data_IF_354983704563
#
_entry.id   IF_354983704563
#
_cell.length_a   1.000
_cell.length_b   1.000
_cell.length_c   1.000
_cell.angle_alpha   90.00
_cell.angle_beta   90.00
_cell.angle_gamma   90.00
#
_symmetry.space_group_name_H-M   'P 1'
#
loop_
_entity.id
_entity.type
_entity.pdbx_description
1 polymer ?
#
# COMPACT_ATOMS: atom_id res chain seq x y z
N UNK A 1 -5.25 -1.61 0.71
CA UNK A 1 -5.70 -0.92 1.70
C UNK A 1 -4.85 0.40 2.32
N UNK A 2 -5.30 1.73 2.73
CA UNK A 2 -4.33 2.59 2.94
C UNK A 2 -4.57 2.68 4.63
N UNK A 3 -4.08 3.96 5.18
CA UNK A 3 -3.69 4.15 6.52
C UNK A 3 -5.18 5.01 7.17
N UNK A 4 -6.93 4.38 6.78
CA UNK A 4 -7.57 5.24 7.18
C UNK A 4 -7.88 5.39 8.79
N UNK A 5 -8.06 3.86 9.56
CA UNK A 5 -8.08 4.14 10.35
C UNK A 5 -6.83 4.36 11.38
N UNK A 6 -5.84 4.17 11.03
CA UNK A 6 -4.58 5.26 11.97
C UNK A 6 -4.58 6.37 11.48
N UNK A 7 -4.43 7.15 10.79
CA UNK A 7 -4.99 8.70 10.77
C UNK A 7 -6.19 8.95 11.50
N UNK A 8 -7.50 8.54 11.62
CA UNK A 8 -8.31 8.50 12.39
C UNK A 8 -8.73 8.56 14.06
N UNK A 9 -7.50 7.74 14.50
CA UNK A 9 -6.86 7.65 15.39
C UNK A 9 -6.27 8.85 15.93
N UNK A 10 -5.26 9.08 15.08
CA UNK A 10 -4.60 10.41 15.52
C UNK A 10 -5.71 11.47 15.30
N UNK A 11 -6.45 12.02 14.43
CA UNK A 11 -7.21 12.80 14.56
C UNK A 11 -7.89 12.64 15.96
N UNK A 12 -8.51 11.79 16.63
CA UNK A 12 -9.48 11.42 17.63
C UNK A 12 -8.37 12.02 19.13
N UNK A 13 -7.13 11.30 18.83
CA UNK A 13 -6.05 11.81 20.10
C UNK A 13 -5.86 13.81 19.85
N UNK A 14 -5.89 14.04 18.65
CA UNK A 14 -5.36 15.30 19.02
C UNK A 14 -6.54 16.36 18.87
N UNK A 15 -7.98 15.99 18.39
CA UNK A 15 -9.14 16.83 19.24
C UNK A 15 -9.32 16.48 20.61
N UNK A 16 -9.23 15.41 21.46
CA UNK A 16 -9.20 15.26 23.06
C UNK A 16 -7.39 15.93 23.46
N UNK A 17 -6.54 16.20 22.88
CA UNK A 17 -5.60 17.14 23.41
C UNK A 17 -5.02 17.99 22.81
N UNK A 18 -6.23 19.28 22.53
CA UNK A 18 -6.59 20.57 22.02
C UNK A 18 -5.28 20.81 20.92
N UNK A 19 -4.75 19.68 19.80
CA UNK A 19 -3.91 19.55 18.95
C UNK A 19 -2.83 19.82 19.36
N UNK A 20 -2.19 19.38 20.32
CA UNK A 20 -1.32 19.13 21.16
C UNK A 20 -0.32 17.85 21.01
N UNK A 21 0.51 18.07 19.25
CA UNK A 21 1.21 16.78 18.62
C UNK A 21 2.17 16.26 19.62
N UNK A 22 2.57 16.80 20.94
CA UNK A 22 3.31 15.65 21.67
C UNK A 22 2.60 14.93 22.46
N UNK A 23 1.14 15.15 22.46
CA UNK A 23 0.72 14.37 23.56
C UNK A 23 0.26 12.84 22.48
N UNK A 24 0.04 12.67 21.03
CA UNK A 24 0.09 11.70 20.19
C UNK A 24 1.07 11.23 19.81
N UNK A 25 1.97 11.25 20.23
CA UNK A 25 3.45 10.48 19.73
C UNK A 25 3.01 9.41 19.46
N UNK A 26 2.81 8.37 20.16
CA UNK A 26 2.14 6.75 20.05
C UNK A 26 1.14 6.56 18.87
N UNK A 27 0.36 7.19 18.60
CA UNK A 27 -0.41 7.28 17.52
C UNK A 27 0.09 7.97 16.24
N UNK A 28 0.61 8.95 16.50
CA UNK A 28 1.56 9.38 15.08
C UNK A 28 2.34 8.17 14.75
N UNK A 29 3.16 7.93 15.69
CA UNK A 29 4.26 6.87 15.42
C UNK A 29 3.55 5.68 14.73
N UNK A 30 2.53 5.07 14.96
CA UNK A 30 1.56 4.21 14.72
C UNK A 30 1.18 4.61 13.05
N UNK A 31 0.78 5.43 12.64
CA UNK A 31 0.24 6.16 11.39
C UNK A 31 1.21 6.21 10.41
N UNK A 32 2.70 6.37 11.17
CA UNK A 32 3.94 6.67 10.17
C UNK A 32 4.60 5.13 9.88
N UNK A 33 4.30 4.24 10.50
CA UNK A 33 4.85 2.90 10.20
C UNK A 33 3.41 2.15 9.36
N UNK A 34 1.90 2.66 9.22
CA UNK A 34 1.23 2.22 8.37
C UNK A 34 1.33 3.12 6.74
N UNK A 35 1.68 4.19 7.34
CA UNK A 35 2.09 5.19 5.55
C UNK A 35 3.39 4.79 5.24
N UNK A 36 4.49 4.38 5.70
CA UNK A 36 5.90 3.92 5.60
C UNK A 36 5.46 2.40 4.50
N UNK A 37 4.78 1.52 5.16
CA UNK A 37 4.64 0.28 4.85
C UNK A 37 3.70 0.20 3.29
N UNK A 38 2.71 0.89 3.39
CA UNK A 38 1.72 1.28 1.69
C UNK A 38 2.82 1.75 1.05
N UNK A 39 3.60 2.83 1.55
CA UNK A 39 4.19 3.42 0.24
C UNK A 39 5.66 2.47 -0.31
N UNK A 40 5.87 1.72 0.69
CA UNK A 40 7.26 0.60 0.16
C UNK A 40 6.07 0.18 -0.61
N UNK A 41 5.22 -1.23 -0.29
CA UNK A 41 4.27 -2.00 -1.17
C UNK A 41 4.11 -1.55 -2.45
N UNK A 42 3.23 -0.04 -2.68
CA UNK A 42 2.97 0.45 -4.03
C UNK A 42 4.13 0.67 -4.26
N UNK A 43 5.16 1.22 -4.35
CA UNK A 43 6.31 1.26 -5.06
C UNK A 43 6.58 0.18 -5.90
N UNK A 44 6.81 -0.90 -5.00
CA UNK A 44 7.14 -2.42 -5.14
C UNK A 44 6.15 -2.82 -6.17
N UNK A 45 5.03 -2.77 -5.86
CA UNK A 45 3.84 -2.96 -6.69
C UNK A 45 4.06 -2.53 -8.34
N UNK A 46 4.05 -1.23 -8.12
CA UNK A 46 4.55 -0.45 -9.43
C UNK A 46 5.79 -0.67 -10.19
N UNK A 47 6.91 -1.41 -9.77
CA UNK A 47 8.59 -1.59 -10.34
C UNK A 47 7.59 -2.87 -10.80
N UNK A 48 6.99 -3.59 -10.17
CA UNK A 48 6.58 -5.11 -10.78
C UNK A 48 5.72 -5.06 -11.76
N UNK A 49 4.77 -4.59 -11.44
CA UNK A 49 4.07 -3.54 -12.62
C UNK A 49 4.82 -3.40 -14.31
N UNK A 50 5.79 -2.52 -13.94
CA UNK A 50 6.51 -1.60 -15.02
C UNK A 50 7.63 -2.68 -15.59
N UNK A 51 7.73 -3.79 -14.90
CA UNK A 51 8.69 -5.06 -15.22
C UNK A 51 7.64 -5.90 -16.11
N UNK A 52 6.58 -6.12 -15.55
CA UNK A 52 6.04 -7.44 -16.29
C UNK A 52 6.14 -8.15 -15.74
N UNK A 53 6.65 -8.50 -14.15
CA UNK A 53 6.92 -9.89 -14.01
C UNK A 53 6.25 -10.53 -13.56
N UNK A 54 6.11 -11.69 -13.94
CA UNK A 54 4.85 -12.95 -13.59
C UNK A 54 5.12 -13.83 -11.87
N UNK A 55 4.17 -13.09 -11.03
CA UNK A 55 4.30 -13.53 -9.72
C UNK A 55 3.25 -15.10 -9.42
N UNK A 56 3.69 -16.12 -9.27
CA UNK A 56 3.21 -17.41 -9.41
C UNK A 56 1.81 -17.07 -8.17
N UNK A 57 0.72 -17.25 -8.24
CA UNK A 57 -0.32 -17.12 -7.78
C UNK A 57 -1.32 -15.18 -7.31
N UNK A 58 -0.54 -14.61 -8.32
CA UNK A 58 -1.12 -13.20 -8.22
C UNK A 58 -2.65 -13.41 -8.83
N UNK A 59 -3.35 -13.25 -7.52
CA UNK A 59 -4.74 -12.68 -8.05
C UNK A 59 -5.26 -11.61 -9.03
N UNK A 60 -4.54 -10.84 -8.97
CA UNK A 60 -4.51 -9.40 -9.83
C UNK A 60 -2.94 -9.40 -10.63
N UNK A 61 -3.51 -9.44 -11.87
CA UNK A 61 -2.37 -9.31 -13.25
C UNK A 61 -2.93 -7.67 -13.67
N UNK A 62 -1.94 -6.98 -14.05
CA UNK A 62 -1.61 -6.18 -14.84
C UNK A 62 -1.93 -6.61 -16.37
N UNK A 63 -2.50 -5.43 -17.30
CA UNK A 63 -2.53 -5.93 -18.83
C UNK A 63 -1.03 -6.14 -19.19
N UNK A 64 -0.51 -5.99 -19.33
CA UNK A 64 1.22 -6.35 -19.37
C UNK A 64 1.25 -7.59 -19.02
N UNK A 65 0.94 -7.38 -17.97
CA UNK A 65 1.60 -9.13 -17.13
C UNK A 65 0.32 -10.14 -17.54
N UNK A 66 -0.81 -10.00 -17.87
CA UNK A 66 -1.48 -11.02 -18.94
C UNK A 66 -1.31 -11.45 -20.55
N UNK A 67 -0.94 -10.33 -21.22
CA UNK A 67 -0.54 -10.22 -22.26
C UNK A 67 1.20 -10.88 -22.71
N UNK A 68 1.88 -10.74 -21.61
CA UNK A 68 2.97 -11.50 -21.63
C UNK A 68 2.64 -13.02 -21.30
N UNK A 69 1.98 -13.35 -20.11
CA UNK A 69 1.21 -14.90 -20.07
C UNK A 69 0.42 -15.30 -21.52
N UNK A 70 -0.19 -14.45 -21.95
CA UNK A 70 -1.07 -15.34 -23.28
C UNK A 70 0.13 -15.06 -24.46
N UNK A 71 0.77 -14.65 -24.23
CA UNK A 71 2.24 -14.82 -25.59
C UNK A 71 2.70 -16.16 -25.26
N UNK A 72 3.45 -16.32 -24.15
CA UNK A 72 4.04 -17.34 -23.30
C UNK A 72 2.98 -18.77 -23.58
N UNK A 73 1.48 -18.69 -23.48
CA UNK A 73 0.72 -20.12 -23.61
C UNK A 73 -0.53 -19.50 -24.28
N UNK A 74 -0.35 -19.58 -26.05
CA UNK A 74 -1.29 -19.04 -26.73
C UNK A 74 -2.43 -19.90 -26.73
N UNK A 75 -3.63 -19.59 -26.68
CA UNK A 75 -4.95 -20.38 -26.81
C UNK A 75 -4.82 -20.81 -28.99
N UNK A 76 -4.29 -22.02 -28.88
CA UNK A 76 -4.54 -22.17 -30.22
C UNK A 76 -5.95 -21.93 -30.54
#
# INVERSE_FOLDING_TARGET
>A
EGCLQEITVVISCLEKNNYENKMCLPETNNFYKCYDNYMKTKRITKEQSLKGILTPGAKNLTYMQINQLLRKYPQV
#
